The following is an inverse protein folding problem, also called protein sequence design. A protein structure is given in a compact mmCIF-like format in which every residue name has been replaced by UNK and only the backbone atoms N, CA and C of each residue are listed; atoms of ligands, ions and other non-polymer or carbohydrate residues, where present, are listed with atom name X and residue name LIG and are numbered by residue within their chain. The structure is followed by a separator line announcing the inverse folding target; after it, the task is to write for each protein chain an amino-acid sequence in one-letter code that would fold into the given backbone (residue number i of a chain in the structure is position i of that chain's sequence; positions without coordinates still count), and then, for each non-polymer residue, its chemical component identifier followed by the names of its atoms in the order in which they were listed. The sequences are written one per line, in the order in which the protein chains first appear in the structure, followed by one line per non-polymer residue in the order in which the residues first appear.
data_IF_749700072312
#
_entry.id   IF_749700072312
#
_cell.length_a   1.000
_cell.length_b   1.000
_cell.length_c   1.000
_cell.angle_alpha   90.00
_cell.angle_beta   90.00
_cell.angle_gamma   90.00
#
_symmetry.space_group_name_H-M   'P 1'
#
loop_
_entity.id
_entity.type
_entity.pdbx_description
1 polymer ?
#
# COMPACT_ATOMS: atom_id res chain seq x y z
N UNK A 1 -12.45 -6.19 -2.37
CA UNK A 1 -11.16 -6.45 -1.84
C UNK A 1 -10.76 -7.08 -1.18
N UNK A 2 -9.78 -7.59 -1.17
CA UNK A 2 -9.85 -8.49 -1.03
C UNK A 2 -8.83 -9.65 -0.22
N UNK A 3 -7.59 -8.79 -1.16
CA UNK A 3 -6.36 -9.21 -0.99
C UNK A 3 -5.10 -8.01 -0.78
N UNK A 4 -4.46 -8.78 -0.37
CA UNK A 4 -3.52 -7.75 0.32
C UNK A 4 -2.25 -8.14 -1.07
N UNK A 5 -2.28 -6.82 -1.54
CA UNK A 5 -0.73 -6.77 -2.64
C UNK A 5 0.20 -7.58 -2.55
N UNK A 6 0.18 -8.57 -3.80
CA UNK A 6 1.63 -9.31 -3.30
C UNK A 6 2.96 -8.36 -3.41
N UNK A 7 3.92 -9.24 -2.47
CA UNK A 7 5.24 -8.01 -2.00
C UNK A 7 5.51 -6.84 -1.71
N UNK A 8 4.34 -6.08 -1.35
CA UNK A 8 4.61 -5.29 -1.20
C UNK A 8 3.52 -4.64 0.54
N UNK A 9 4.66 -3.81 1.16
CA UNK A 9 3.94 -3.90 2.48
C UNK A 9 4.84 -2.37 2.88
N UNK A 10 3.78 -1.67 3.72
CA UNK A 10 3.68 -0.39 4.48
C UNK A 10 4.57 -0.76 5.79
N UNK A 11 5.68 0.25 6.16
CA UNK A 11 6.25 0.16 7.56
C UNK A 11 5.91 1.81 7.68
N UNK A 12 5.49 2.27 9.27
CA UNK A 12 5.57 3.16 9.86
C UNK A 12 5.60 2.64 10.94
N UNK A 13 6.16 4.09 12.27
CA UNK A 13 6.33 4.28 13.42
C UNK A 13 5.23 4.94 14.05
N UNK A 14 5.38 3.63 15.48
CA UNK A 14 3.90 4.84 16.29
C UNK A 14 4.98 5.01 17.21
N UNK A 15 4.55 6.22 18.25
CA UNK A 15 5.33 6.35 19.54
C UNK A 15 4.84 5.56 20.71
N UNK A 16 5.81 4.73 21.47
CA UNK A 16 5.70 4.23 22.55
C UNK A 16 6.51 4.94 23.56
N UNK A 17 5.59 5.63 24.54
CA UNK A 17 6.21 6.20 25.70
C UNK A 17 6.91 7.36 24.93
N UNK A 18 7.49 8.05 25.70
CA UNK A 18 8.65 9.17 25.72
C UNK A 18 9.57 8.71 24.75
N UNK A 19 10.30 7.83 25.16
CA UNK A 19 11.58 8.02 23.99
C UNK A 19 11.66 6.75 23.32
N UNK A 20 10.51 5.76 22.90
CA UNK A 20 10.32 4.35 22.58
C UNK A 20 9.55 4.79 21.46
N UNK A 21 9.69 4.24 19.74
CA UNK A 21 9.15 4.45 18.84
C UNK A 21 9.14 2.66 18.18
N UNK A 22 8.05 2.35 18.00
CA UNK A 22 8.07 0.93 17.25
C UNK A 22 8.26 0.99 16.02
N UNK A 23 8.52 0.68 14.89
CA UNK A 23 8.05 0.21 13.75
C UNK A 23 6.90 -0.85 13.47
N UNK A 24 6.15 -0.49 12.85
CA UNK A 24 5.30 -1.11 12.17
C UNK A 24 5.06 -1.48 11.13
N UNK A 25 4.96 -2.82 10.80
CA UNK A 25 4.94 -3.36 9.04
C UNK A 25 3.15 -3.44 9.07
N UNK A 26 2.34 -2.84 8.18
CA UNK A 26 0.96 -2.93 7.11
C UNK A 26 0.77 -3.74 6.26
N UNK A 27 0.07 -4.37 5.52
CA UNK A 27 -0.23 -4.91 4.19
C UNK A 27 -1.16 -3.92 3.67
N UNK A 28 -0.64 -3.73 2.89
CA UNK A 28 -1.48 -2.84 1.84
C UNK A 28 -2.58 -3.35 0.65
N UNK A 29 -3.56 -2.92 0.76
CA UNK A 29 -4.92 -3.55 -0.45
C UNK A 29 -4.99 -3.29 -1.70
N UNK A 30 -5.14 -1.64 -1.57
CA UNK A 30 -4.57 -0.85 -2.56
C UNK A 30 -3.74 0.03 -2.50
N UNK A 31 -3.47 0.50 -4.51
CA UNK A 31 -2.79 1.75 -4.50
C UNK A 31 -2.80 2.40 -5.97
N UNK A 32 -3.02 3.65 -5.62
CA UNK A 32 -2.95 4.35 -6.82
C UNK A 32 -2.29 5.62 -6.71
N UNK A 33 -2.74 6.58 -7.82
CA UNK A 33 -1.85 7.65 -8.03
C UNK A 33 -2.59 8.66 -6.61
N UNK A 34 -3.02 8.72 -5.42
CA UNK A 34 -3.32 9.52 -4.62
C UNK A 34 -3.51 9.07 -3.31
N UNK A 35 -3.81 7.56 -3.08
CA UNK A 35 -3.14 6.70 -2.02
C UNK A 35 -3.44 5.50 -1.99
N UNK A 36 -3.39 4.97 -1.05
CA UNK A 36 -3.42 3.82 -0.34
C UNK A 36 -4.15 2.80 0.57
N UNK A 37 -4.98 2.09 1.32
CA UNK A 37 -5.04 1.07 1.81
C UNK A 37 -4.61 0.03 2.08
N UNK A 38 -4.63 0.46 3.51
CA UNK A 38 -3.69 -0.01 4.61
C UNK A 38 -4.41 -1.25 5.32
N UNK A 39 -4.00 -2.12 6.14
CA UNK A 39 -4.91 -2.84 7.20
C UNK A 39 -3.51 -2.98 8.70
N UNK A 40 -4.47 -2.55 9.32
CA UNK A 40 -3.42 -2.99 10.65
C UNK A 40 -3.99 -3.15 11.97
N UNK A 41 -3.40 -3.32 12.85
CA UNK A 41 -4.20 -3.47 14.40
C UNK A 41 -4.54 -2.15 15.02
N UNK A 42 -3.54 -1.35 14.30
CA UNK A 42 -3.41 0.07 15.67
C UNK A 42 -4.30 0.86 14.65
N UNK A 43 -4.39 2.26 16.34
CA UNK A 43 -5.64 2.51 15.74
C UNK A 43 -4.93 3.92 15.69
N UNK A 44 -5.64 4.46 15.03
CA UNK A 44 -5.76 5.85 14.22
C UNK A 44 -6.85 6.66 14.07
N UNK A 45 -7.61 7.65 13.73
CA UNK A 45 -8.49 8.70 13.63
C UNK A 45 -8.44 9.14 12.03
N UNK A 46 -9.45 9.46 11.04
CA UNK A 46 -9.45 10.78 10.29
C UNK A 46 -8.95 11.72 10.80
N UNK A 47 -7.98 12.37 9.84
CA UNK A 47 -7.16 13.72 10.09
C UNK A 47 -6.13 13.41 10.73
N UNK A 48 -5.50 11.74 11.20
CA UNK A 48 -4.51 11.68 11.55
C UNK A 48 -3.55 11.64 10.47
N UNK A 49 -2.41 12.13 10.29
CA UNK A 49 -1.23 11.94 9.69
C UNK A 49 0.03 10.77 9.92
N UNK A 50 0.23 9.77 9.10
CA UNK A 50 1.32 9.32 8.98
C UNK A 50 2.61 9.35 8.09
N UNK A 51 3.28 8.98 8.26
CA UNK A 51 4.78 8.85 7.14
C UNK A 51 5.07 6.97 7.22
N UNK A 52 4.82 6.87 5.54
CA UNK A 52 4.69 5.55 5.20
C UNK A 52 5.76 5.03 4.58
N UNK A 53 6.71 4.27 4.99
CA UNK A 53 7.81 3.29 4.43
C UNK A 53 7.15 2.95 3.16
N UNK A 54 6.82 2.71 1.94
CA UNK A 54 6.48 1.62 1.05
C UNK A 54 7.99 0.75 0.50
N UNK A 55 7.81 -0.73 0.73
CA UNK A 55 8.67 -1.36 0.16
C UNK A 55 7.87 -2.36 -0.64
N UNK A 56 7.95 -2.77 -1.78
CA UNK A 56 7.91 -3.25 -3.00
C UNK A 56 8.88 -4.02 -3.63
N UNK A 57 9.32 -5.54 -2.82
CA UNK A 57 10.26 -6.44 -2.78
C UNK A 57 10.52 -7.13 -4.16
N UNK A 58 11.20 -7.22 -4.75
CA UNK A 58 11.93 -7.69 -5.97
C UNK A 58 12.86 -8.68 -5.99
N UNK A 59 13.07 -10.00 -7.11
CA UNK A 59 14.36 -10.51 -6.85
C UNK A 59 15.48 -9.49 -6.80
N UNK A 60 15.98 -9.02 -7.38
CA UNK A 60 17.61 -8.34 -7.49
C UNK A 60 17.28 -7.27 -6.16
N UNK A 61 16.51 -5.92 -6.96
CA UNK A 61 16.65 -4.55 -5.51
C UNK A 61 15.12 -4.13 -5.63
N UNK A 62 14.83 -4.29 -3.97
CA UNK A 62 13.45 -3.83 -4.07
C UNK A 62 13.26 -2.13 -4.26
N UNK A 63 11.99 -1.70 -4.32
CA UNK A 63 12.06 -0.56 -5.02
C UNK A 63 11.28 -0.16 -3.71
N UNK A 64 11.92 1.16 -3.02
CA UNK A 64 11.39 1.66 -1.90
C UNK A 64 11.15 3.55 -2.08
N UNK A 65 9.55 3.59 -1.57
CA UNK A 65 9.29 4.97 -1.35
C UNK A 65 9.28 5.17 0.25
N UNK A 66 10.19 6.05 0.66
CA UNK A 66 10.25 6.41 1.71
C UNK A 66 9.89 7.42 2.20
N UNK A 67 9.33 7.54 3.61
CA UNK A 67 8.50 9.28 3.55
C UNK A 67 7.58 10.04 3.25
N UNK A 68 6.81 8.71 2.64
CA UNK A 68 5.36 9.18 2.37
C UNK A 68 4.59 9.91 3.16
N UNK A 69 4.64 10.66 3.20
CA UNK A 69 3.01 11.60 4.32
C UNK A 69 2.05 11.10 3.56
N UNK A 70 1.24 10.81 4.26
CA UNK A 70 -0.30 10.14 4.45
C UNK A 70 -1.36 10.57 5.11
N UNK A 71 -2.14 11.23 4.92
CA UNK A 71 -3.46 11.74 5.96
C UNK A 71 -4.68 10.72 5.90
N UNK A 72 -5.33 10.00 6.78
CA UNK A 72 -6.11 9.11 7.16
C UNK A 72 -7.24 9.71 6.63
N UNK A 73 -7.98 9.20 5.82
CA UNK A 73 -9.12 9.82 5.65
C UNK A 73 -10.74 9.06 5.82
N UNK A 74 -10.34 7.60 6.35
CA UNK A 74 -11.53 6.75 6.53
C UNK A 74 -10.71 5.54 7.38
N UNK A 75 -11.54 4.71 8.30
CA UNK A 75 -11.41 3.90 9.20
C UNK A 75 -12.31 3.08 8.78
N UNK A 76 -12.06 1.80 8.65
CA UNK A 76 -13.25 0.85 9.07
C UNK A 76 -12.83 -0.28 9.50
N UNK A 77 -14.03 -0.74 10.85
CA UNK A 77 -13.01 -2.02 11.41
C UNK A 77 -13.60 -3.42 10.81
N UNK A 78 -13.02 -4.03 11.07
CA UNK A 78 -12.78 -5.49 10.91
C UNK A 78 -12.43 -6.71 11.58
N UNK A 79 -12.92 -7.15 12.35
CA UNK A 79 -12.72 -7.98 13.35
C UNK A 79 -11.60 -7.19 14.16
N UNK A 80 -10.56 -7.93 14.49
CA UNK A 80 -9.35 -6.96 15.04
C UNK A 80 -8.26 -6.03 14.64
N UNK A 81 -8.89 -6.04 13.52
CA UNK A 81 -7.99 -5.11 12.72
C UNK A 81 -8.73 -4.00 12.26
N UNK A 82 -8.30 -2.96 11.38
CA UNK A 82 -8.71 -1.53 10.97
C UNK A 82 -8.38 -1.44 8.99
N UNK A 83 -9.37 -1.08 8.63
CA UNK A 83 -8.69 -0.93 7.67
C UNK A 83 -8.59 0.94 7.11
N UNK A 84 -7.36 1.25 7.18
CA UNK A 84 -7.76 2.91 6.72
C UNK A 84 -7.35 3.27 4.87
N UNK A 85 -7.92 4.19 4.98
CA UNK A 85 -7.87 4.55 3.79
C UNK A 85 -7.09 6.04 3.89
N UNK A 86 -6.23 6.25 3.21
CA UNK A 86 -5.04 6.92 3.18
C UNK A 86 -5.02 7.64 1.91
N UNK A 87 -4.67 9.24 2.04
CA UNK A 87 -4.17 10.29 1.02
C UNK A 87 -3.05 10.59 0.97
N UNK A 88 -2.05 10.41 0.10
CA UNK A 88 -1.11 10.96 0.02
C UNK A 88 -0.79 12.60 -0.26
N UNK A 89 -0.22 13.58 0.85
CA UNK A 89 0.24 14.70 0.82
C UNK A 89 1.52 15.23 0.19
N UNK A 90 1.34 16.04 -0.47
CA UNK A 90 2.73 17.09 -0.93
C UNK A 90 4.12 16.36 -1.69
N UNK A 91 3.53 15.53 -2.41
CA UNK A 91 3.61 14.54 -3.36
C UNK A 91 4.08 15.91 -4.99
N UNK A 92 3.38 16.98 -5.11
CA UNK A 92 3.62 18.12 -6.12
C UNK A 92 5.01 18.69 -6.02
N UNK A 93 5.43 19.18 -4.59
CA UNK A 93 6.78 19.22 -4.72
C UNK A 93 7.99 19.68 -5.01
N UNK A 94 8.62 19.94 -4.91
CA UNK A 94 9.91 19.70 -6.02
C UNK A 94 10.65 18.42 -4.94
N UNK A 95 10.70 18.77 -3.64
CA UNK A 95 11.39 17.40 -2.46
C UNK A 95 10.81 15.91 -3.11
N UNK A 96 9.30 16.16 -3.13
CA UNK A 96 8.59 14.97 -3.64
C UNK A 96 8.74 14.54 -5.12
N UNK A 97 9.31 14.75 -5.94
CA UNK A 97 8.79 14.39 -7.60
C UNK A 97 9.68 13.06 -7.26
N UNK A 98 11.16 12.71 -6.73
CA UNK A 98 12.06 11.71 -6.83
C UNK A 98 10.48 10.35 -6.59
N UNK A 99 10.14 10.88 -5.18
CA UNK A 99 9.16 9.81 -4.54
C UNK A 99 8.08 10.04 -5.13
N UNK A 100 7.65 10.59 -6.15
CA UNK A 100 6.45 10.17 -7.12
C UNK A 100 6.63 9.41 -8.22
N UNK A 101 8.17 9.76 -8.40
CA UNK A 101 8.84 8.30 -9.75
C UNK A 101 8.41 7.34 -9.24
N UNK A 102 9.13 7.01 -8.07
CA UNK A 102 9.15 5.59 -7.15
C UNK A 102 7.93 4.85 -6.85
N UNK A 103 6.92 5.53 -6.24
CA UNK A 103 5.59 5.42 -6.35
C UNK A 103 5.01 4.97 -7.45
N UNK A 104 5.12 5.62 -8.64
CA UNK A 104 4.80 5.32 -9.99
C UNK A 104 5.42 4.00 -9.97
N UNK A 105 6.38 3.71 -10.27
CA UNK A 105 6.99 2.77 -10.36
C UNK A 105 6.62 1.07 -9.49
N UNK A 106 6.67 1.84 -8.64
CA UNK A 106 5.68 0.42 -7.87
C UNK A 106 4.28 0.03 -8.14
N UNK A 107 3.61 0.94 -8.50
CA UNK A 107 2.45 1.17 -8.96
C UNK A 107 2.57 -0.02 -10.43
N UNK A 108 3.20 0.35 -11.11
CA UNK A 108 3.44 -0.54 -12.47
C UNK A 108 3.97 -1.84 -12.29
N UNK A 109 4.55 -2.34 -11.45
CA UNK A 109 5.30 -3.51 -10.65
C UNK A 109 4.00 -4.29 -10.65
N UNK A 110 2.89 -3.22 -9.84
CA UNK A 110 1.34 -3.90 -8.76
C UNK A 110 0.68 -4.53 -10.30
N UNK A 111 0.78 -3.69 -11.19
CA UNK A 111 -0.28 -3.75 -12.19
C UNK A 111 0.16 -4.86 -13.11
N UNK A 112 1.66 -5.37 -12.77
CA UNK A 112 1.67 -6.41 -14.01
C UNK A 112 1.47 -7.44 -13.48
N UNK A 113 1.95 -7.38 -12.05
CA UNK A 113 1.85 -8.56 -11.22
C UNK A 113 0.40 -9.14 -11.06
N UNK A 114 -0.88 -8.07 -10.84
CA UNK A 114 -2.02 -8.39 -10.87
C UNK A 114 -2.36 -9.21 -12.23
N UNK A 115 -2.07 -8.46 -13.14
CA UNK A 115 -2.13 -9.26 -14.87
C UNK A 115 -1.77 -10.55 -15.20
N UNK A 116 -0.56 -10.57 -14.50
CA UNK A 116 -0.14 -12.48 -14.74
C UNK A 116 -0.86 -12.77 -14.05
N UNK A 117 -1.07 -12.78 -12.69
CA UNK A 117 -1.89 -14.01 -11.89
C UNK A 117 -3.49 -13.69 -12.67
N UNK A 118 -3.85 -12.86 -13.18
CA UNK A 118 -4.94 -13.31 -13.92
C UNK A 118 -5.00 -13.70 -15.04
N UNK A 119 -3.84 -13.63 -15.83
CA UNK A 119 -3.64 -14.75 -17.04
C UNK A 119 -3.76 -16.05 -16.29
N UNK A 120 -3.06 -16.28 -15.45
CA UNK A 120 -3.09 -17.71 -14.59
C UNK A 120 -4.43 -18.34 -14.04
N UNK A 121 -4.88 -18.00 -14.11
CA UNK A 121 -6.13 -17.99 -13.56
C UNK A 121 -6.95 -18.58 -13.91
N UNK A 122 -6.72 -20.17 -14.01
CA UNK A 122 -7.88 -20.76 -14.47
C UNK A 122 -9.16 -20.30 -14.37
N UNK A 123 -9.63 -19.58 -15.06
CA UNK A 123 -10.46 -19.18 -15.26
C UNK A 123 -11.41 -20.13 -15.70
N UNK A 124 -12.05 -20.07 -15.96
CA UNK A 124 -13.21 -21.00 -16.46
C UNK A 124 -13.51 -20.27 -17.63
N UNK A 125 -12.97 -20.26 -16.80
CA UNK A 125 -12.87 -19.82 -17.04
C UNK A 125 -13.11 -19.76 -18.15
N UNK A 126 -12.04 -19.32 -18.11
CA UNK A 126 -12.19 -19.01 -18.64
C UNK A 126 -12.49 -19.69 -19.46
N UNK A 127 -12.61 -19.94 -20.29
CA UNK A 127 -12.18 -20.21 -20.54
C UNK A 127 -13.17 -20.41 -20.99
N UNK A 128 -13.52 -20.35 -21.02
CA UNK A 128 -14.00 -20.54 -21.56
C UNK A 128 -15.04 -20.23 -22.09
N UNK A 129 -14.74 -19.93 -21.37
CA UNK A 129 -14.89 -19.32 -22.42
C UNK A 129 -15.02 -19.34 -23.07
N UNK A 130 -15.12 -19.76 -22.92
CA UNK A 130 -15.28 -19.31 -23.52
C UNK A 130 -15.33 -19.70 -24.20
N UNK A 131 -15.72 -19.82 -24.09
CA UNK A 131 -15.64 -20.33 -24.82
C UNK A 131 -16.15 -20.39 -25.26
N UNK A 132 -16.37 -20.06 -25.37
CA UNK A 132 -16.21 -20.31 -25.83
C UNK A 132 -16.09 -19.81 -25.97
#
# INVERSE_FOLDING_TARGET
MNEALPDLVAYFQIRRGLFRRERVEAALFELDNFGCVIKTDKVFSPGDTLVLDLVMQMPFDDIRADGVTALVTERRKHCSNFFYSVDFVELNNQSSSALGDKLRRIREVVGKKQSLKSRRSPGPSSSMRQMA
#
